data_IF_615632989343
#
_entry.id   IF_615632989343
#
_cell.length_a   1.000
_cell.length_b   1.000
_cell.length_c   1.000
_cell.angle_alpha   90.00
_cell.angle_beta   90.00
_cell.angle_gamma   90.00
#
_symmetry.space_group_name_H-M   'P 1'
#
loop_
_entity.id
_entity.type
_entity.pdbx_description
1 polymer ?
#
# COMPACT_ATOMS: atom_id res chain seq x y z
N UNK A 1 -74.69 7.02 -12.06
CA UNK A 1 -73.26 6.47 -12.88
C UNK A 1 -73.24 5.68 -11.21
N UNK A 2 -73.63 4.43 -11.13
CA UNK A 2 -73.29 3.56 -9.77
C UNK A 2 -71.18 3.69 -9.62
N UNK A 3 -70.87 4.03 -8.64
CA UNK A 3 -69.86 4.06 -8.21
C UNK A 3 -69.30 2.66 -7.82
N UNK A 4 -68.54 1.93 -8.25
CA UNK A 4 -68.27 0.66 -8.23
C UNK A 4 -66.88 0.62 -6.85
N UNK A 5 -66.93 0.53 -6.07
CA UNK A 5 -66.08 -0.21 -4.81
C UNK A 5 -65.45 -1.14 -5.12
N UNK A 6 -63.96 -0.68 -5.55
CA UNK A 6 -62.83 -1.86 -5.72
C UNK A 6 -62.16 -2.72 -4.63
N UNK A 7 -62.40 -3.25 -3.94
CA UNK A 7 -62.18 -3.99 -2.92
C UNK A 7 -60.65 -3.87 -3.02
N UNK A 8 -59.18 -3.56 -2.53
CA UNK A 8 -57.95 -4.08 -2.64
C UNK A 8 -57.34 -4.67 -1.06
N UNK A 9 -56.83 -6.11 -1.56
CA UNK A 9 -56.48 -6.66 -0.03
C UNK A 9 -55.04 -6.06 -0.36
N UNK A 10 -54.83 -5.76 0.95
CA UNK A 10 -53.23 -5.45 0.97
C UNK A 10 -52.39 -7.00 1.90
N UNK A 11 -52.09 -7.88 0.59
CA UNK A 11 -51.25 -8.50 1.22
C UNK A 11 -50.12 -8.67 2.09
N UNK A 12 -50.06 -8.64 2.95
CA UNK A 12 -49.19 -8.31 4.17
C UNK A 12 -48.34 -9.29 3.81
N UNK A 13 -47.09 -8.61 4.01
CA UNK A 13 -45.92 -9.67 3.64
C UNK A 13 -45.38 -10.64 4.74
N UNK A 14 -45.13 -12.09 5.07
CA UNK A 14 -44.99 -12.92 5.83
C UNK A 14 -43.97 -12.45 7.05
N UNK A 15 -44.16 -12.40 8.01
CA UNK A 15 -42.86 -11.75 9.16
C UNK A 15 -41.86 -13.13 8.95
N UNK A 16 -41.00 -12.92 8.32
CA UNK A 16 -39.38 -13.14 8.68
C UNK A 16 -39.26 -11.26 9.05
N UNK A 17 -38.91 -10.75 10.11
CA UNK A 17 -38.93 -9.28 10.23
C UNK A 17 -38.05 -8.70 8.99
N UNK A 18 -38.28 -7.65 8.10
CA UNK A 18 -38.01 -6.83 7.30
C UNK A 18 -36.23 -6.23 7.68
N UNK A 19 -36.57 -6.13 9.18
CA UNK A 19 -35.51 -5.36 10.13
C UNK A 19 -34.17 -6.20 10.15
N UNK A 20 -34.09 -7.80 10.19
CA UNK A 20 -33.49 -8.59 10.61
C UNK A 20 -32.86 -8.77 8.79
N UNK A 21 -33.47 -8.43 8.12
CA UNK A 21 -32.75 -8.56 6.59
C UNK A 21 -31.71 -7.32 6.40
N UNK A 22 -32.35 -5.69 6.82
CA UNK A 22 -31.72 -4.71 7.10
C UNK A 22 -30.36 -5.03 7.77
N UNK A 23 -30.52 -5.49 8.25
CA UNK A 23 -29.38 -5.46 10.08
C UNK A 23 -28.43 -6.75 9.44
N UNK A 24 -28.79 -7.48 8.67
CA UNK A 24 -27.56 -8.19 7.87
C UNK A 24 -26.58 -7.62 7.02
N UNK A 25 -27.85 -6.59 5.94
CA UNK A 25 -27.37 -5.71 4.98
C UNK A 25 -26.32 -4.88 5.53
N UNK A 26 -26.64 -4.41 6.76
CA UNK A 26 -25.72 -3.05 6.78
C UNK A 26 -24.47 -3.59 7.96
N UNK A 27 -24.64 -4.50 8.10
CA UNK A 27 -23.76 -5.26 8.88
C UNK A 27 -22.53 -5.93 7.50
N UNK A 28 -22.86 -6.43 6.60
CA UNK A 28 -22.55 -6.83 5.79
C UNK A 28 -21.24 -5.28 5.07
N UNK A 29 -22.64 -4.17 4.86
CA UNK A 29 -21.41 -3.30 4.56
C UNK A 29 -20.86 -2.13 5.35
N UNK A 30 -20.99 -2.46 7.24
CA UNK A 30 -19.88 -1.91 7.30
C UNK A 30 -18.62 -2.87 7.90
N UNK A 31 -18.64 -4.10 7.39
CA UNK A 31 -17.67 -5.12 7.32
C UNK A 31 -16.67 -4.76 6.30
N UNK A 32 -17.24 -4.45 5.03
CA UNK A 32 -16.91 -3.90 4.01
C UNK A 32 -16.20 -2.33 3.64
N UNK A 33 -17.18 -1.56 4.39
CA UNK A 33 -16.48 -0.23 4.67
C UNK A 33 -14.95 -0.20 5.34
N UNK A 34 -15.22 -1.34 6.55
CA UNK A 34 -13.64 -1.46 7.00
C UNK A 34 -12.53 -1.73 6.60
N UNK A 35 -13.09 -3.08 5.91
CA UNK A 35 -12.10 -3.71 4.93
C UNK A 35 -11.67 -2.51 3.57
N UNK A 36 -12.09 -2.14 3.52
CA UNK A 36 -11.56 -0.99 2.22
C UNK A 36 -10.83 0.20 3.13
N UNK A 37 -11.59 0.67 4.12
CA UNK A 37 -10.52 1.76 4.67
C UNK A 37 -9.84 1.39 5.41
N UNK A 38 -9.41 -0.06 5.50
CA UNK A 38 -7.69 -0.53 6.14
C UNK A 38 -6.52 -0.61 4.75
N UNK A 39 -7.53 -1.11 4.13
CA UNK A 39 -6.63 -1.23 2.73
C UNK A 39 -5.72 0.17 1.75
N UNK A 40 -7.36 1.33 2.11
CA UNK A 40 -6.21 2.42 1.67
C UNK A 40 -5.80 3.56 2.86
N UNK A 41 -5.77 2.72 3.91
CA UNK A 41 -4.62 3.40 5.00
C UNK A 41 -3.10 3.21 4.84
N UNK A 42 -3.26 1.29 4.94
CA UNK A 42 -2.24 0.76 4.36
C UNK A 42 -1.31 1.35 2.98
N UNK A 43 -2.56 1.61 2.00
CA UNK A 43 -1.95 1.76 0.88
C UNK A 43 -0.97 3.42 0.82
N UNK A 44 -1.78 4.43 1.76
CA UNK A 44 -1.14 5.15 1.56
C UNK A 44 0.39 5.37 2.72
N UNK A 45 -0.11 4.67 3.80
CA UNK A 45 1.29 4.15 4.06
C UNK A 45 2.21 4.12 3.94
N UNK A 46 1.92 3.18 2.80
CA UNK A 46 3.11 2.39 1.90
C UNK A 46 3.85 3.27 0.92
N UNK A 47 2.94 4.14 0.29
CA UNK A 47 3.18 5.62 -0.25
C UNK A 47 4.23 6.51 -0.13
N UNK A 48 3.81 6.95 1.39
CA UNK A 48 4.26 8.29 2.05
C UNK A 48 5.77 7.63 2.35
N UNK A 49 5.95 6.33 2.47
CA UNK A 49 7.26 5.51 3.06
C UNK A 49 7.94 5.46 2.06
N UNK A 50 7.62 4.84 0.73
CA UNK A 50 8.19 4.53 -0.73
C UNK A 50 9.94 5.14 -0.67
N UNK A 51 9.85 6.02 -0.23
CA UNK A 51 11.19 6.92 -0.59
C UNK A 51 12.03 7.68 0.69
N UNK A 52 11.73 6.93 1.35
CA UNK A 52 11.95 7.47 2.75
C UNK A 52 13.48 6.40 3.78
N UNK A 53 14.22 7.29 3.83
CA UNK A 53 15.62 6.36 4.39
C UNK A 53 15.19 5.39 5.64
N UNK A 54 15.36 4.47 5.72
CA UNK A 54 15.10 3.12 7.18
C UNK A 54 15.89 3.83 8.13
N UNK A 55 17.11 4.56 7.82
CA UNK A 55 17.67 5.15 8.56
C UNK A 55 17.35 6.14 9.07
N UNK A 56 17.47 7.53 8.57
CA UNK A 56 17.57 8.46 9.05
C UNK A 56 15.87 9.40 8.96
N UNK A 57 15.39 8.45 8.33
CA UNK A 57 13.81 8.78 8.16
C UNK A 57 13.51 9.69 6.82
N UNK A 58 14.00 10.59 6.37
CA UNK A 58 14.31 11.51 5.47
C UNK A 58 13.62 11.12 3.83
N UNK A 59 13.40 11.99 2.96
CA UNK A 59 12.67 11.41 1.78
C UNK A 59 14.23 11.81 0.89
N UNK A 60 15.37 11.14 1.01
CA UNK A 60 16.21 11.27 0.24
C UNK A 60 17.13 10.05 -0.31
N UNK A 61 16.47 9.18 -1.00
CA UNK A 61 16.72 7.88 -1.48
C UNK A 61 16.36 8.04 -3.12
N UNK A 62 18.07 8.12 -3.35
CA UNK A 62 18.48 8.23 -5.03
C UNK A 62 18.62 7.05 -5.35
N UNK A 63 17.86 6.30 -6.41
CA UNK A 63 18.37 5.42 -7.52
C UNK A 63 19.81 5.75 -8.37
N UNK A 64 20.47 4.72 -7.91
CA UNK A 64 21.83 4.57 -8.69
C UNK A 64 21.86 3.69 -9.76
N UNK A 65 22.15 4.04 -11.01
CA UNK A 65 22.39 2.40 -12.10
C UNK A 65 23.70 2.23 -12.27
N UNK A 66 24.02 0.97 -11.39
CA UNK A 66 25.84 0.25 -11.77
C UNK A 66 25.97 -0.94 -12.43
N UNK A 67 25.43 -1.10 -14.34
CA UNK A 67 25.40 -1.74 -14.76
C UNK A 67 24.23 -2.51 -14.91
N UNK A 68 24.22 -4.04 -14.15
CA UNK A 68 23.25 -5.21 -13.85
C UNK A 68 22.42 -4.68 -12.26
N UNK A 69 22.89 -4.11 -11.97
CA UNK A 69 22.22 -3.72 -10.38
C UNK A 69 22.09 -2.11 -10.19
N UNK A 70 20.31 -2.48 -9.75
CA UNK A 70 20.27 -1.01 -9.76
C UNK A 70 20.33 -0.56 -7.47
N UNK A 71 20.73 0.45 -7.11
CA UNK A 71 20.68 0.87 -5.27
C UNK A 71 20.54 1.81 -5.11
N UNK A 72 19.84 1.67 -3.98
CA UNK A 72 18.84 2.56 -3.56
C UNK A 72 20.01 3.90 -2.14
N UNK A 73 20.35 4.48 -2.41
CA UNK A 73 21.22 5.41 -1.58
C UNK A 73 20.97 6.55 -0.88
N UNK A 74 20.48 6.54 0.41
CA UNK A 74 20.57 8.24 1.13
C UNK A 74 21.23 8.77 0.67
N UNK A 75 21.12 10.36 0.19
CA UNK A 75 22.00 11.54 0.10
C UNK A 75 22.14 12.45 0.81
N UNK A 76 21.80 11.80 2.27
CA UNK A 76 21.75 12.65 3.42
C UNK A 76 22.74 12.93 4.30
N UNK A 77 23.76 13.75 4.29
CA UNK A 77 25.17 13.84 4.20
C UNK A 77 25.42 13.40 5.92
N UNK A 78 24.92 13.07 6.57
CA UNK A 78 24.92 12.07 8.35
C UNK A 78 24.29 10.93 7.73
N UNK A 79 23.79 10.48 6.81
CA UNK A 79 23.20 8.95 6.85
C UNK A 79 23.95 8.34 5.73
N UNK A 80 23.70 8.91 4.73
CA UNK A 80 24.81 7.44 3.78
C UNK A 80 24.05 5.85 3.52
N UNK A 81 23.25 6.13 4.22
CA UNK A 81 22.14 4.18 4.70
C UNK A 81 22.41 3.75 2.68
N UNK A 82 22.96 2.97 2.31
CA UNK A 82 21.88 1.98 1.08
C UNK A 82 21.17 0.55 1.53
N UNK A 83 20.08 0.76 0.88
CA UNK A 83 19.59 0.14 0.62
C UNK A 83 19.19 -1.04 -0.62
N UNK A 84 19.50 -2.13 -0.23
CA UNK A 84 19.89 -3.21 -0.93
C UNK A 84 18.44 -4.58 -1.10
N UNK A 85 17.54 -4.35 -1.84
CA UNK A 85 16.37 -5.41 -2.14
C UNK A 85 17.17 -6.87 -1.87
N UNK A 86 16.14 -7.54 -2.01
CA UNK A 86 16.70 -9.16 -1.82
C UNK A 86 17.07 -9.76 -3.10
N UNK A 87 16.64 -9.14 -4.17
CA UNK A 87 17.00 -9.44 -5.88
C UNK A 87 18.42 -8.47 -6.28
N UNK A 88 18.44 -7.32 -5.62
CA UNK A 88 19.87 -6.64 -6.17
C UNK A 88 21.16 -7.29 -4.91
N UNK A 89 20.54 -7.43 -3.71
CA UNK A 89 22.08 -8.00 -2.43
C UNK A 89 22.12 -9.38 -3.60
N UNK A 90 21.14 -10.38 -4.46
CA UNK A 90 22.09 -11.82 -5.27
C UNK A 90 22.65 -11.38 -6.25
N UNK A 91 21.77 -9.98 -7.06
CA UNK A 91 22.79 -9.78 -8.55
C UNK A 91 24.39 -9.29 -7.46
N UNK A 92 24.39 -8.94 -6.52
CA UNK A 92 25.58 -8.25 -5.99
C UNK A 92 26.57 -9.39 -5.89
N UNK A 93 26.22 -10.34 -5.42
CA UNK A 93 26.78 -11.59 -4.54
C UNK A 93 27.07 -12.42 -5.31
N UNK A 94 26.36 -12.69 -6.51
CA UNK A 94 26.71 -12.85 -7.66
C UNK A 94 28.10 -12.58 -8.18
N UNK A 95 28.22 -11.07 -8.33
CA UNK A 95 29.12 -10.39 -9.01
C UNK A 95 30.41 -9.62 -8.03
N UNK A 96 30.93 -10.59 -7.44
CA UNK A 96 31.88 -9.64 -5.75
C UNK A 96 32.48 -8.44 -6.87
N UNK A 97 32.92 -8.48 -8.02
CA UNK A 97 33.47 -7.57 -8.14
C UNK A 97 32.58 -5.77 -8.11
N UNK A 98 31.13 -5.83 -8.28
CA UNK A 98 30.56 -4.70 -7.80
C UNK A 98 30.11 -4.09 -6.69
N UNK A 99 30.54 -4.90 -5.54
CA UNK A 99 30.67 -4.68 -4.32
C UNK A 99 31.75 -3.41 -4.20
N UNK A 100 33.18 -3.81 -4.85
CA UNK A 100 34.06 -2.62 -4.68
C UNK A 100 34.07 -1.39 -5.40
N UNK A 101 33.32 -1.75 -6.48
CA UNK A 101 32.66 -0.18 -7.29
C UNK A 101 31.40 0.55 -7.19
N UNK A 102 30.30 0.11 -6.29
CA UNK A 102 29.58 0.58 -5.34
C UNK A 102 29.93 1.41 -4.20
N UNK A 103 30.77 0.75 -3.35
CA UNK A 103 31.61 1.32 -2.38
C UNK A 103 32.77 2.62 -2.93
N UNK A 104 33.65 2.55 -3.42
CA UNK A 104 34.25 3.71 -4.28
C UNK A 104 33.35 4.91 -4.97
N UNK A 105 32.06 4.60 -5.84
CA UNK A 105 31.38 5.65 -6.40
C UNK A 105 30.46 6.03 -5.06
N UNK A 106 29.99 5.65 -4.04
CA UNK A 106 29.78 5.99 -2.72
C UNK A 106 30.93 7.12 -2.14
N UNK A 107 31.87 6.25 -1.38
CA UNK A 107 33.01 7.30 -1.00
C UNK A 107 33.31 8.35 -2.21
N UNK A 108 33.21 8.52 -3.42
CA UNK A 108 33.26 9.73 -4.22
C UNK A 108 32.61 10.75 -3.98
N UNK A 109 31.18 10.35 -3.60
CA UNK A 109 30.33 11.00 -3.64
C UNK A 109 30.23 12.33 -2.36
N UNK A 110 30.74 11.85 -1.11
CA UNK A 110 30.98 12.31 -0.03
C UNK A 110 32.40 13.61 0.06
N UNK A 111 33.30 13.71 -0.95
CA UNK A 111 34.57 13.94 -1.14
C UNK A 111 34.65 15.37 -1.12
#
# INVERSE_FOLDING_TARGET
MARKTVSVSLVQPKKGSEDAYFAEQDKKKIERLRADSGKDADKKYREEHKYHCFRCGTPSLAEFDEGSVKVDICINKDCGALHLDPGELQEILDNQQSIKKTRSAFLSLFK
#
